data_IF_787041661027
#
_entry.id   IF_787041661027
#
_cell.length_a   1.000
_cell.length_b   1.000
_cell.length_c   1.000
_cell.angle_alpha   90.00
_cell.angle_beta   90.00
_cell.angle_gamma   90.00
#
_symmetry.space_group_name_H-M   'P 1'
#
loop_
_entity.id
_entity.type
_entity.pdbx_description
1 polymer ?
#
# COMPACT_ATOMS: atom_id res chain seq x y z
N UNK A 1 -9.45 -9.37 18.21
CA UNK A 1 -8.65 -8.36 18.10
C UNK A 1 -7.95 -8.28 16.57
N UNK A 2 -7.86 -7.31 15.92
CA UNK A 2 -7.48 -6.91 14.73
C UNK A 2 -5.54 -6.62 15.25
N UNK A 3 -5.00 -7.12 14.50
CA UNK A 3 -3.72 -6.81 14.65
C UNK A 3 -3.22 -5.53 13.70
N UNK A 4 -1.99 -4.95 14.22
CA UNK A 4 -1.49 -3.31 13.67
C UNK A 4 -1.17 -3.62 12.20
N UNK A 5 -1.42 -4.56 11.51
CA UNK A 5 -1.09 -4.57 10.20
C UNK A 5 -2.63 -4.39 9.50
N UNK A 6 -3.77 -5.53 9.79
CA UNK A 6 -5.13 -5.48 9.61
C UNK A 6 -5.20 -3.69 9.98
N UNK A 7 -5.21 -3.35 10.99
CA UNK A 7 -5.63 -2.08 11.23
C UNK A 7 -4.95 -0.77 10.84
N UNK A 8 -3.91 -0.96 9.84
CA UNK A 8 -3.21 0.19 8.89
C UNK A 8 -3.98 -0.35 7.75
N UNK A 9 -3.83 -1.48 7.37
CA UNK A 9 -4.78 -1.98 6.09
C UNK A 9 -5.96 -1.05 5.52
N UNK A 10 -7.06 -1.39 6.74
CA UNK A 10 -8.02 -1.18 6.80
C UNK A 10 -8.29 0.59 7.02
N UNK A 11 -6.96 1.06 7.84
CA UNK A 11 -7.27 2.96 7.64
C UNK A 11 -7.19 3.34 6.39
N UNK A 12 -6.05 2.56 5.81
CA UNK A 12 -5.62 2.92 4.27
C UNK A 12 -6.87 2.97 3.20
N UNK A 13 -7.87 1.89 3.65
CA UNK A 13 -8.80 1.50 2.52
C UNK A 13 -10.16 2.35 3.14
N UNK A 14 -10.08 3.11 4.54
CA UNK A 14 -11.35 4.44 4.72
C UNK A 14 -10.58 5.20 4.09
N UNK A 15 -9.23 5.72 3.79
CA UNK A 15 -8.95 7.28 3.22
C UNK A 15 -9.35 7.14 2.14
N UNK A 16 -9.15 6.09 0.75
CA UNK A 16 -9.43 5.73 -0.18
C UNK A 16 -11.07 6.07 -0.40
N UNK A 17 -11.68 5.93 0.63
CA UNK A 17 -13.23 6.30 0.22
C UNK A 17 -13.59 7.50 1.09
N UNK A 18 -12.57 8.13 2.02
CA UNK A 18 -13.18 9.00 2.91
C UNK A 18 -12.60 10.49 2.57
N UNK A 19 -11.63 10.29 1.61
CA UNK A 19 -10.70 11.62 1.58
C UNK A 19 -10.05 11.33 0.00
N UNK A 20 -11.33 10.99 -1.13
CA UNK A 20 -10.63 10.63 -2.84
C UNK A 20 -10.10 11.88 -3.17
N UNK A 21 -10.32 13.44 -2.60
CA UNK A 21 -9.60 14.50 -3.68
C UNK A 21 -7.94 14.44 -3.04
N UNK A 22 -7.42 13.25 -2.21
CA UNK A 22 -5.91 13.36 -1.90
C UNK A 22 -5.17 12.28 -2.89
N UNK A 23 -6.50 11.32 -3.59
CA UNK A 23 -5.92 10.25 -4.68
C UNK A 23 -6.70 10.71 -5.71
N UNK A 24 -7.27 11.13 -6.23
CA UNK A 24 -8.03 11.85 -6.90
C UNK A 24 -8.09 10.58 -8.41
N UNK A 25 -7.26 10.06 -8.58
CA UNK A 25 -6.69 9.18 -9.87
C UNK A 25 -6.69 7.88 -9.28
N UNK A 26 -6.98 7.38 -8.32
CA UNK A 26 -6.90 6.38 -7.81
C UNK A 26 -8.00 5.42 -7.03
N UNK A 27 -7.78 4.46 -7.51
CA UNK A 27 -9.16 3.74 -6.42
C UNK A 27 -8.60 2.26 -5.60
N UNK A 28 -8.81 2.31 -4.83
CA UNK A 28 -8.77 0.86 -4.31
C UNK A 28 -8.86 -0.27 -4.56
N UNK A 29 -8.59 -1.34 -4.53
CA UNK A 29 -8.67 -2.81 -5.38
C UNK A 29 -8.25 -3.21 -3.83
N UNK A 30 -7.76 -3.64 -3.22
CA UNK A 30 -7.61 -4.43 -2.40
C UNK A 30 -5.86 -3.92 -1.25
N UNK A 31 -5.89 -5.05 -0.47
CA UNK A 31 -4.47 -4.86 0.86
C UNK A 31 -4.59 -6.03 1.98
N UNK A 32 -3.71 -6.67 2.09
CA UNK A 32 -3.83 -7.37 3.61
C UNK A 32 -2.59 -6.87 3.98
N UNK A 33 -2.17 -7.35 5.40
CA UNK A 33 -0.95 -7.66 5.83
C UNK A 33 -0.82 -8.73 6.61
N UNK A 34 0.86 -9.27 5.58
CA UNK A 34 1.69 -10.23 5.74
C UNK A 34 1.89 -10.95 7.21
N UNK A 35 2.60 -12.05 7.15
CA UNK A 35 2.91 -12.83 8.77
C UNK A 35 4.03 -12.34 8.79
N UNK A 36 4.91 -11.41 7.94
CA UNK A 36 6.11 -10.61 7.98
C UNK A 36 6.33 -9.33 9.00
N UNK A 37 4.83 -8.82 8.88
CA UNK A 37 5.14 -7.83 9.43
C UNK A 37 4.75 -6.68 8.55
N UNK A 38 4.41 -6.65 7.09
CA UNK A 38 4.50 -5.73 6.57
C UNK A 38 2.99 -5.76 5.90
N UNK A 39 2.90 -4.81 4.89
CA UNK A 39 1.62 -4.37 4.47
C UNK A 39 1.47 -4.21 2.99
N UNK A 40 0.78 -5.19 2.60
CA UNK A 40 0.71 -4.59 0.93
C UNK A 40 -0.81 -3.69 0.90
N UNK A 41 -0.63 -2.71 -0.01
CA UNK A 41 -1.85 -2.28 -0.72
C UNK A 41 -1.92 -2.19 -2.30
N UNK A 42 -2.90 -2.45 -2.92
CA UNK A 42 -3.33 -2.34 -4.32
C UNK A 42 -4.20 -1.80 -4.85
N UNK A 43 -3.69 -0.86 -5.95
CA UNK A 43 -4.86 0.36 -6.56
C UNK A 43 -4.72 0.67 -7.68
N UNK A 44 -5.68 1.29 -8.49
CA UNK A 44 -5.62 1.35 -9.66
C UNK A 44 -5.63 2.99 -10.04
N UNK A 45 -4.56 3.33 -10.99
CA UNK A 45 -4.56 4.79 -11.31
C UNK A 45 -5.56 4.64 -12.58
N UNK A 46 -6.42 5.55 -12.37
CA UNK A 46 -7.23 6.48 -13.68
C UNK A 46 -6.27 6.70 -15.01
N UNK A 47 -5.23 7.48 -14.55
CA UNK A 47 -4.58 7.76 -16.40
C UNK A 47 -3.59 6.25 -17.02
N UNK A 48 -3.44 4.87 -15.59
CA UNK A 48 -3.32 3.84 -16.48
C UNK A 48 -3.84 3.43 -16.12
N UNK A 49 -4.23 2.37 -17.07
CA UNK A 49 -5.52 0.84 -16.52
C UNK A 49 -4.60 0.19 -15.47
N UNK A 50 -3.16 -0.20 -15.51
CA UNK A 50 -2.13 -0.60 -14.49
C UNK A 50 -2.55 -0.35 -13.22
N UNK A 51 -2.39 -2.05 -12.62
CA UNK A 51 -2.90 -2.07 -10.77
C UNK A 51 -1.80 -1.97 -10.21
N UNK A 52 -1.11 -1.58 -9.27
CA UNK A 52 0.21 -0.72 -8.89
C UNK A 52 -0.04 -1.11 -7.29
N UNK A 53 1.07 -1.82 -6.73
CA UNK A 53 1.06 -2.34 -5.78
C UNK A 53 2.26 -1.61 -4.78
N UNK A 54 2.02 -1.34 -3.16
CA UNK A 54 2.63 -1.06 -2.85
C UNK A 54 2.98 -1.68 -1.41
N UNK A 55 4.48 -1.97 -0.60
CA UNK A 55 4.87 -3.06 0.50
C UNK A 55 5.55 -1.84 1.40
N UNK A 56 4.86 -1.96 2.65
CA UNK A 56 5.14 -1.43 3.85
C UNK A 56 5.84 -2.27 4.75
N UNK A 57 6.94 -2.09 5.40
CA UNK A 57 7.42 -2.65 6.69
C UNK A 57 6.88 -1.92 7.69
N UNK A 58 6.30 -2.36 8.74
CA UNK A 58 5.38 -1.55 9.58
C UNK A 58 6.52 -1.28 10.56
N UNK A 59 7.51 -2.06 10.84
CA UNK A 59 8.64 -1.95 11.79
C UNK A 59 9.48 -0.93 11.46
N UNK A 60 9.83 -0.93 10.39
CA UNK A 60 10.60 0.02 9.59
C UNK A 60 9.88 1.81 9.75
N UNK A 61 8.70 1.52 8.93
CA UNK A 61 7.92 2.41 8.84
C UNK A 61 7.34 3.43 9.91
N UNK A 62 7.34 2.15 11.67
CA UNK A 62 7.26 2.57 12.63
C UNK A 62 8.03 3.40 13.58
N UNK A 63 9.22 3.07 13.09
CA UNK A 63 10.94 3.83 13.35
C UNK A 63 10.79 5.37 12.84
N UNK A 64 10.00 5.53 11.98
CA UNK A 64 10.30 6.55 10.99
C UNK A 64 9.38 7.66 11.35
N UNK A 65 8.16 7.70 11.75
CA UNK A 65 6.94 8.40 12.13
C UNK A 65 7.02 8.63 13.67
N UNK A 66 6.25 9.59 14.57
CA UNK A 66 5.83 9.89 15.68
C UNK A 66 4.32 10.88 15.03
N UNK A 67 2.82 10.23 16.05
CA UNK A 67 3.04 8.82 16.41
C UNK A 67 3.02 7.91 15.31
N UNK A 68 3.22 6.65 16.36
CA UNK A 68 3.69 5.23 15.01
C UNK A 68 2.76 4.26 15.05
N UNK A 69 1.27 4.87 15.62
CA UNK A 69 0.34 3.65 15.46
C UNK A 69 -0.12 3.54 14.07
N UNK A 70 -0.90 2.30 14.07
CA UNK A 70 -1.23 2.14 12.68
C UNK A 70 -2.16 3.06 11.83
N UNK A 71 -2.83 3.58 12.12
CA UNK A 71 -3.70 4.34 12.13
C UNK A 71 -3.08 5.52 11.54
N UNK A 72 -2.13 6.29 12.20
CA UNK A 72 -1.43 7.80 11.81
C UNK A 72 -0.44 6.98 10.99
N UNK A 73 0.27 5.83 10.86
CA UNK A 73 1.08 5.33 9.91
C UNK A 73 0.30 5.61 8.86
N UNK A 74 -0.84 5.02 8.79
CA UNK A 74 -1.73 4.48 7.45
C UNK A 74 -1.57 6.34 7.05
N UNK A 75 -2.45 7.20 7.67
CA UNK A 75 -2.50 8.54 7.30
C UNK A 75 -1.19 9.08 6.75
N UNK A 76 -0.05 9.38 7.50
CA UNK A 76 1.29 9.34 6.62
C UNK A 76 1.33 8.98 5.38
N UNK A 77 1.26 8.14 4.90
CA UNK A 77 1.82 6.88 3.88
C UNK A 77 0.33 7.43 2.93
N UNK A 78 -0.35 7.54 3.30
CA UNK A 78 -1.57 7.86 2.01
C UNK A 78 -1.43 9.08 1.91
N UNK A 79 -1.13 10.57 2.06
CA UNK A 79 -0.98 11.92 2.18
C UNK A 79 0.43 11.92 1.04
N UNK A 80 1.56 11.13 1.68
CA UNK A 80 3.21 11.16 1.24
C UNK A 80 3.15 10.16 0.13
N UNK A 81 2.96 9.00 -0.01
CA UNK A 81 3.25 8.01 -0.50
C UNK A 81 2.02 7.62 -1.63
N UNK A 82 0.76 7.51 -1.30
CA UNK A 82 -0.25 7.06 -2.12
C UNK A 82 -0.92 8.60 -3.03
N UNK A 83 -0.78 9.47 -2.41
CA UNK A 83 -1.77 10.74 -2.79
C UNK A 83 -0.76 11.38 -3.77
N UNK A 84 0.44 11.29 -3.91
CA UNK A 84 1.86 11.80 -4.43
C UNK A 84 1.23 10.65 -6.03
N UNK A 85 1.64 11.25 -7.11
CA UNK A 85 2.10 10.83 -8.36
C UNK A 85 2.90 9.21 -8.53
N UNK A 86 2.61 8.17 -9.17
CA UNK A 86 3.14 7.26 -8.72
C UNK A 86 4.46 7.05 -9.56
N UNK A 87 5.56 6.77 -8.76
CA UNK A 87 7.01 6.32 -9.47
C UNK A 87 7.19 5.46 -10.63
N UNK A 88 8.29 5.08 -10.61
CA UNK A 88 8.91 3.56 -11.58
C UNK A 88 7.98 2.63 -11.02
N UNK A 89 7.68 1.69 -11.80
CA UNK A 89 7.20 0.32 -10.86
C UNK A 89 7.71 -0.76 -11.68
N UNK A 90 7.91 -1.94 -11.36
CA UNK A 90 8.66 -3.20 -11.68
C UNK A 90 7.74 -3.87 -11.35
N UNK A 91 7.74 -5.17 -12.49
CA UNK A 91 7.33 -6.23 -12.22
C UNK A 91 8.15 -7.29 -11.15
N UNK A 92 8.12 -7.70 -10.24
CA UNK A 92 9.15 -8.32 -9.28
C UNK A 92 7.85 -9.53 -9.35
N UNK A 93 9.00 -11.10 -9.15
CA UNK A 93 8.43 -12.33 -8.72
C UNK A 93 7.85 -13.00 -7.42
N UNK A 94 7.17 -12.32 -6.74
CA UNK A 94 6.44 -12.13 -5.28
C UNK A 94 5.43 -12.50 -5.41
N UNK A 95 5.07 -13.43 -4.30
CA UNK A 95 3.57 -13.67 -3.90
C UNK A 95 2.58 -12.72 -3.27
N UNK A 96 3.19 -11.36 -2.95
CA UNK A 96 2.46 -10.22 -2.29
C UNK A 96 1.17 -10.19 -2.74
N UNK A 97 0.64 -10.00 -3.66
CA UNK A 97 -0.54 -9.91 -4.51
C UNK A 97 -1.30 -11.57 -4.53
N UNK A 98 -1.14 -12.56 -4.09
CA UNK A 98 -1.45 -13.91 -4.23
C UNK A 98 -2.56 -14.00 -3.30
N UNK A 99 -3.87 -14.37 -3.90
CA UNK A 99 -5.02 -14.23 -3.53
C UNK A 99 -5.77 -12.63 -3.15
N UNK A 100 -5.25 -11.52 -3.90
CA UNK A 100 -5.32 -10.13 -3.76
C UNK A 100 -6.13 -10.40 -4.93
N UNK A 101 -5.97 -10.70 -5.87
CA UNK A 101 -6.17 -10.35 -7.43
C UNK A 101 -5.89 -11.92 -8.19
N UNK A 102 -6.52 -11.52 -9.85
CA UNK A 102 -6.48 -12.87 -10.15
C UNK A 102 -5.06 -13.10 -10.78
N UNK A 103 -4.61 -11.88 -11.76
CA UNK A 103 -3.29 -12.08 -11.87
C UNK A 103 -2.18 -11.35 -11.10
N UNK A 104 -1.74 -11.81 -10.33
CA UNK A 104 0.02 -11.38 -9.40
C UNK A 104 0.59 -11.23 -9.87
N UNK A 105 1.03 -11.58 -11.37
CA UNK A 105 2.31 -10.69 -12.09
C UNK A 105 1.84 -10.13 -12.87
N UNK A 106 0.39 -9.29 -13.10
CA UNK A 106 0.36 -7.69 -13.86
C UNK A 106 0.29 -6.61 -12.80
N UNK A 107 0.62 -6.86 -11.41
CA UNK A 107 0.87 -6.09 -10.32
C UNK A 107 2.51 -5.04 -10.92
N UNK A 108 2.29 -4.12 -11.37
CA UNK A 108 2.90 -3.26 -10.86
C UNK A 108 4.13 -2.66 -9.39
N UNK A 109 4.96 -3.22 -8.80
CA UNK A 109 5.52 -2.13 -7.90
C UNK A 109 6.14 -1.45 -7.79
N UNK A 110 5.88 -0.32 -6.83
CA UNK A 110 6.42 1.26 -7.01
C UNK A 110 7.98 1.00 -6.16
N UNK A 111 8.81 1.09 -6.92
CA UNK A 111 10.01 1.44 -6.51
C UNK A 111 10.09 2.31 -5.74
N UNK A 112 10.52 1.79 -3.95
CA UNK A 112 11.02 2.49 -2.74
C UNK A 112 11.31 1.76 -1.78
N UNK A 113 11.87 2.16 -0.80
CA UNK A 113 12.84 1.76 0.25
C UNK A 113 12.50 0.45 -0.02
N UNK A 114 11.00 0.15 0.43
CA UNK A 114 10.91 -1.27 0.90
C UNK A 114 10.61 -2.45 0.28
N UNK A 115 10.79 -2.24 -1.60
CA UNK A 115 10.50 -2.80 -2.70
C UNK A 115 12.03 -3.52 -2.66
N UNK A 116 13.19 -3.72 -2.30
CA UNK A 116 14.31 -4.13 -2.04
C UNK A 116 14.85 -5.30 -1.03
N UNK A 117 13.92 -5.25 0.07
CA UNK A 117 14.03 -6.65 1.01
C UNK A 117 13.24 -7.78 0.61
N UNK A 118 14.41 -8.10 -0.30
CA UNK A 118 14.66 -9.94 0.00
C UNK A 118 15.41 -10.47 0.00
#
# INVERSE_FOLDING_TARGET
MKDDGELFVESIRERFLATPGLAPEKSWVAGRALADGSAVVLYRSLQSSRLIGRRWSLEELAASFSPNDARSLASAVFANEIGEPDGPTVSLACDWADGLVDDPAAVGWVVNRWTHAG
#
